data_IF_068096276853
#
_entry.id   IF_068096276853
#
_cell.length_a   1.000
_cell.length_b   1.000
_cell.length_c   1.000
_cell.angle_alpha   90.00
_cell.angle_beta   90.00
_cell.angle_gamma   90.00
#
_symmetry.space_group_name_H-M   'P 1'
#
loop_
_entity.id
_entity.type
_entity.pdbx_description
1 polymer ?
#
# COMPACT_ATOMS: atom_id res chain seq x y z
N UNK A 1 16.79 -15.06 -41.25
CA UNK A 1 16.46 -13.51 -40.01
C UNK A 1 18.09 -12.92 -40.53
N UNK A 2 18.94 -13.45 -40.74
CA UNK A 2 19.86 -12.56 -40.60
C UNK A 2 20.87 -11.62 -41.22
N UNK A 3 19.52 -11.29 -42.39
CA UNK A 3 19.57 -9.93 -43.14
C UNK A 3 18.68 -8.94 -42.31
N UNK A 4 18.06 -9.25 -41.05
CA UNK A 4 17.18 -8.46 -40.22
C UNK A 4 18.22 -7.38 -39.23
N UNK A 5 17.84 -5.57 -39.54
CA UNK A 5 18.78 -4.84 -38.76
C UNK A 5 18.29 -5.29 -37.56
N UNK A 6 20.04 -5.35 -36.36
CA UNK A 6 19.80 -5.44 -35.48
C UNK A 6 18.66 -5.13 -33.88
N UNK A 7 18.64 -4.11 -34.49
CA UNK A 7 17.42 -3.26 -33.55
C UNK A 7 15.72 -3.53 -33.96
N UNK A 8 15.60 -4.31 -35.01
CA UNK A 8 14.28 -4.36 -35.47
C UNK A 8 13.95 -6.03 -34.80
N UNK A 9 15.16 -6.57 -34.47
CA UNK A 9 14.41 -8.06 -33.75
C UNK A 9 14.50 -8.09 -32.54
N UNK A 10 14.93 -7.12 -31.23
CA UNK A 10 13.83 -7.24 -30.30
C UNK A 10 12.62 -6.80 -29.90
N UNK A 11 12.30 -5.83 -31.04
CA UNK A 11 10.71 -5.66 -31.43
C UNK A 11 10.23 -6.35 -31.73
N UNK A 12 10.67 -7.71 -32.50
CA UNK A 12 9.27 -8.75 -33.23
C UNK A 12 9.65 -10.00 -32.13
N UNK A 13 11.00 -10.07 -31.57
CA UNK A 13 10.90 -10.98 -30.18
C UNK A 13 9.86 -10.83 -28.72
N UNK A 14 9.21 -9.19 -28.99
CA UNK A 14 8.61 -8.87 -28.28
C UNK A 14 7.37 -9.26 -28.02
N UNK A 15 6.70 -9.74 -29.21
CA UNK A 15 5.93 -10.58 -29.57
C UNK A 15 5.51 -11.81 -29.25
N UNK A 16 6.62 -12.72 -29.26
CA UNK A 16 6.83 -13.93 -28.86
C UNK A 16 6.51 -14.38 -27.23
N UNK A 17 5.57 -15.67 -27.10
CA UNK A 17 5.40 -15.84 -26.01
C UNK A 17 6.81 -16.09 -24.56
N UNK A 18 6.73 -16.23 -23.52
CA UNK A 18 8.09 -16.33 -23.15
C UNK A 18 8.06 -18.11 -23.46
N UNK A 19 7.59 -18.87 -23.54
CA UNK A 19 8.30 -20.56 -24.13
C UNK A 19 8.64 -20.14 -25.52
N UNK A 20 8.21 -19.23 -25.99
CA UNK A 20 8.93 -18.92 -27.95
C UNK A 20 10.25 -18.52 -27.73
N UNK A 21 9.96 -17.65 -26.65
CA UNK A 21 11.54 -17.28 -26.20
C UNK A 21 12.82 -17.73 -26.21
N UNK A 22 12.36 -18.60 -25.08
CA UNK A 22 13.14 -20.08 -24.56
C UNK A 22 13.22 -20.92 -26.69
N UNK A 23 12.49 -20.81 -26.87
CA UNK A 23 13.22 -21.73 -28.30
C UNK A 23 13.75 -21.22 -29.09
N UNK A 24 13.76 -20.04 -29.85
CA UNK A 24 14.82 -18.15 -30.16
C UNK A 24 15.80 -18.80 -29.81
N UNK A 25 16.27 -18.85 -27.88
CA UNK A 25 17.31 -18.90 -27.60
C UNK A 25 18.20 -19.92 -27.65
N UNK A 26 17.39 -21.41 -28.09
CA UNK A 26 18.56 -22.75 -28.36
C UNK A 26 18.54 -22.66 -29.64
N UNK A 27 18.33 -21.40 -30.86
CA UNK A 27 18.41 -21.77 -32.37
C UNK A 27 20.22 -21.04 -32.94
N UNK A 28 20.66 -19.87 -31.58
CA UNK A 28 22.18 -19.91 -32.28
C UNK A 28 22.51 -18.80 -31.13
N UNK A 29 23.72 -18.67 -31.22
CA UNK A 29 24.66 -17.71 -29.94
C UNK A 29 24.14 -16.44 -30.09
N UNK A 30 23.96 -15.65 -31.76
CA UNK A 30 22.98 -14.27 -31.48
C UNK A 30 21.73 -14.19 -31.11
N UNK A 31 20.71 -15.20 -31.04
CA UNK A 31 19.46 -14.97 -30.29
C UNK A 31 19.54 -15.08 -29.08
N UNK A 32 20.87 -16.39 -28.57
CA UNK A 32 21.10 -16.43 -27.02
C UNK A 32 21.37 -14.99 -26.49
N UNK A 33 22.23 -14.04 -27.13
CA UNK A 33 22.42 -12.90 -26.80
C UNK A 33 21.02 -12.12 -26.48
N UNK A 34 20.42 -11.82 -28.34
CA UNK A 34 19.35 -10.75 -28.28
C UNK A 34 18.55 -11.15 -27.31
N UNK A 35 18.05 -12.29 -26.86
CA UNK A 35 17.09 -12.52 -25.77
C UNK A 35 17.18 -12.66 -24.55
N UNK A 36 18.95 -12.09 -24.59
CA UNK A 36 19.27 -11.48 -22.70
C UNK A 36 19.24 -10.21 -22.97
N UNK A 37 19.06 -9.60 -24.03
CA UNK A 37 18.82 -7.77 -23.71
C UNK A 37 17.73 -7.40 -22.96
N UNK A 38 18.23 -6.17 -22.00
CA UNK A 38 17.41 -5.29 -21.60
C UNK A 38 16.06 -5.15 -22.02
N UNK A 39 16.23 -4.78 -23.24
CA UNK A 39 15.00 -3.82 -24.29
C UNK A 39 13.90 -4.88 -24.41
N UNK A 40 14.49 -6.20 -24.50
CA UNK A 40 12.97 -7.34 -24.62
C UNK A 40 12.36 -7.60 -23.58
N UNK A 41 12.83 -7.72 -22.42
CA UNK A 41 12.19 -7.85 -21.40
C UNK A 41 11.26 -6.63 -20.72
N UNK A 42 11.83 -5.70 -20.70
CA UNK A 42 11.57 -4.15 -20.35
C UNK A 42 10.22 -3.87 -21.08
N UNK A 43 10.50 -4.20 -22.81
CA UNK A 43 8.98 -4.10 -23.67
C UNK A 43 8.14 -5.34 -23.24
N UNK A 44 8.36 -6.32 -22.91
CA UNK A 44 7.53 -7.42 -22.23
C UNK A 44 6.63 -7.12 -20.94
N UNK A 45 7.77 -6.56 -20.24
CA UNK A 45 6.95 -6.11 -18.65
C UNK A 45 6.10 -4.95 -19.25
N UNK A 46 6.44 -4.13 -19.82
CA UNK A 46 5.39 -2.89 -20.22
C UNK A 46 4.13 -3.49 -21.24
N UNK A 47 4.35 -3.95 -22.11
CA UNK A 47 2.97 -4.63 -22.80
C UNK A 47 2.03 -5.48 -22.24
N UNK A 48 3.04 -6.27 -21.28
CA UNK A 48 1.77 -7.66 -20.65
C UNK A 48 1.67 -7.70 -19.60
N UNK A 49 2.28 -7.01 -18.52
CA UNK A 49 1.84 -6.64 -17.38
C UNK A 49 1.09 -4.96 -16.81
N UNK A 50 2.17 -3.89 -17.06
CA UNK A 50 2.01 -2.51 -17.12
C UNK A 50 0.35 -2.14 -17.80
N UNK A 51 0.85 -2.19 -19.15
CA UNK A 51 -0.78 -2.18 -19.53
C UNK A 51 -1.37 -2.40 -19.35
N UNK A 52 -2.00 -4.15 -18.85
CA UNK A 52 -3.18 -4.75 -17.94
C UNK A 52 -2.85 -4.76 -16.60
N UNK A 53 -2.71 -3.44 -15.64
CA UNK A 53 -2.40 -3.54 -14.16
C UNK A 53 -2.03 -4.53 -13.60
N UNK A 54 -1.25 -5.70 -14.16
CA UNK A 54 -1.30 -6.68 -13.28
C UNK A 54 0.22 -6.40 -12.74
N UNK A 55 -0.18 -6.59 -11.71
CA UNK A 55 1.23 -6.41 -10.33
C UNK A 55 2.23 -7.37 -10.87
N UNK A 56 3.46 -6.84 -10.46
CA UNK A 56 4.68 -7.19 -10.73
C UNK A 56 5.49 -8.09 -9.25
N UNK A 57 5.62 -9.14 -8.79
CA UNK A 57 5.83 -9.38 -7.40
C UNK A 57 7.17 -9.38 -7.66
N UNK A 58 7.82 -8.95 -6.65
CA UNK A 58 9.55 -8.26 -6.41
C UNK A 58 9.66 -7.38 -7.02
N UNK A 59 8.89 -5.89 -7.20
CA UNK A 59 9.59 -4.83 -8.25
C UNK A 59 9.24 -3.97 -6.96
N UNK A 60 8.63 -4.02 -5.93
CA UNK A 60 8.58 -3.23 -4.73
C UNK A 60 9.03 -1.89 -5.01
N UNK A 61 8.01 -1.17 -5.84
CA UNK A 61 8.10 0.04 -6.46
C UNK A 61 9.58 0.54 -6.93
N UNK A 62 10.34 -0.16 -6.81
CA UNK A 62 11.61 -0.05 -7.61
C UNK A 62 11.38 0.65 -9.66
N UNK A 63 12.12 1.91 -9.74
CA UNK A 63 11.63 1.93 -11.04
C UNK A 63 12.40 0.72 -12.20
N UNK A 64 11.20 0.86 -13.65
CA UNK A 64 11.83 -0.25 -14.16
C UNK A 64 13.42 -0.10 -14.85
N UNK A 65 13.59 1.53 -14.83
CA UNK A 65 15.06 1.51 -15.33
C UNK A 65 16.23 0.97 -14.47
N UNK A 66 16.05 1.14 -13.17
CA UNK A 66 16.87 0.80 -12.44
C UNK A 66 17.42 -0.36 -12.48
N UNK A 67 16.52 -1.28 -13.14
CA UNK A 67 16.89 -3.08 -12.63
C UNK A 67 18.19 -3.09 -14.10
N UNK A 68 18.06 -4.59 -13.87
CA UNK A 68 19.31 -4.85 -15.15
C UNK A 68 18.35 -5.86 -16.31
N UNK A 69 19.31 -6.29 -16.86
CA UNK A 69 18.45 -7.34 -18.37
C UNK A 69 18.36 -8.76 -17.24
N UNK A 70 18.78 -9.44 -16.04
CA UNK A 70 19.06 -10.73 -15.48
C UNK A 70 17.32 -10.23 -14.74
N UNK A 71 17.29 -9.36 -13.88
CA UNK A 71 16.72 -9.08 -12.81
C UNK A 71 15.05 -8.59 -13.94
N UNK A 72 14.99 -8.19 -14.84
CA UNK A 72 13.81 -7.84 -15.68
C UNK A 72 13.51 -9.41 -16.12
N UNK A 73 14.08 -10.00 -16.53
CA UNK A 73 14.25 -11.61 -17.21
C UNK A 73 13.25 -12.33 -15.81
N UNK A 74 13.95 -12.10 -14.58
CA UNK A 74 13.44 -13.18 -13.57
C UNK A 74 12.04 -12.91 -12.86
N UNK A 75 11.55 -11.55 -12.80
CA UNK A 75 10.80 -10.77 -12.67
C UNK A 75 9.42 -11.06 -13.59
N UNK A 76 10.03 -10.98 -15.03
CA UNK A 76 9.43 -11.44 -15.68
C UNK A 76 8.44 -12.87 -15.79
N UNK A 77 9.20 -13.86 -15.71
CA UNK A 77 9.17 -15.26 -15.86
C UNK A 77 8.39 -15.44 -14.15
N UNK A 78 8.71 -14.78 -13.18
CA UNK A 78 7.96 -14.75 -11.53
C UNK A 78 6.65 -14.60 -11.95
N UNK A 79 5.95 -13.66 -12.67
CA UNK A 79 4.74 -12.91 -12.56
C UNK A 79 4.27 -13.47 -13.45
N UNK A 80 4.92 -14.20 -14.60
CA UNK A 80 4.36 -15.29 -15.63
C UNK A 80 3.68 -16.04 -15.32
N UNK A 81 4.64 -16.92 -14.33
CA UNK A 81 4.20 -18.11 -13.45
C UNK A 81 3.28 -18.07 -12.68
N UNK A 82 2.96 -16.51 -11.51
CA UNK A 82 2.49 -16.17 -10.62
C UNK A 82 0.80 -16.08 -11.90
N UNK A 83 0.44 -15.83 -12.77
CA UNK A 83 -0.14 -15.17 -13.51
C UNK A 83 -1.04 -16.57 -14.11
N UNK A 84 -0.07 -17.55 -14.30
CA UNK A 84 -0.95 -19.09 -14.54
C UNK A 84 -1.10 -19.60 -13.84
N UNK A 85 -0.21 -19.90 -12.41
CA UNK A 85 -0.95 -20.37 -11.07
C UNK A 85 -2.40 -20.05 -10.97
N UNK A 86 -2.18 -18.62 -10.72
CA UNK A 86 -4.35 -18.03 -10.34
C UNK A 86 -5.20 -18.37 -11.59
N UNK A 87 -4.77 -18.42 -12.63
CA UNK A 87 -5.52 -18.40 -13.95
C UNK A 87 -5.61 -19.66 -14.26
N UNK A 88 -4.89 -20.96 -14.17
CA UNK A 88 -5.11 -22.46 -14.13
C UNK A 88 -6.61 -22.52 -13.77
N UNK A 89 -7.62 -22.16 -14.91
CA UNK A 89 -8.98 -22.69 -14.69
C UNK A 89 -9.60 -23.96 -14.33
N UNK A 90 -8.28 -24.93 -14.16
CA UNK A 90 -8.91 -26.57 -13.76
C UNK A 90 -8.79 -26.92 -12.57
N UNK A 91 -8.03 -26.13 -11.86
CA UNK A 91 -7.33 -26.43 -10.36
C UNK A 91 -7.39 -25.26 -9.89
N UNK A 92 -7.62 -25.37 -8.35
CA UNK A 92 -7.30 -24.25 -7.79
C UNK A 92 -6.34 -23.67 -7.36
N UNK A 93 -6.07 -22.73 -7.52
CA UNK A 93 -4.07 -21.94 -7.77
C UNK A 93 -3.34 -22.72 -6.35
N UNK A 94 -2.29 -22.90 -6.59
CA UNK A 94 -1.65 -24.25 -5.60
C UNK A 94 -0.85 -23.10 -4.88
N UNK A 95 -1.00 -22.99 -3.46
CA UNK A 95 -0.29 -22.24 -2.75
C UNK A 95 1.56 -22.55 -2.92
N UNK A 96 1.89 -21.48 -2.97
CA UNK A 96 3.65 -21.78 -3.15
C UNK A 96 4.03 -21.92 -1.97
N UNK A 97 3.81 -21.23 -0.66
CA UNK A 97 4.05 -21.36 0.77
C UNK A 97 2.61 -21.84 1.33
N UNK A 98 3.16 -22.24 2.80
CA UNK A 98 2.56 -22.69 3.72
C UNK A 98 3.52 -22.02 4.87
N UNK A 99 2.51 -21.02 5.45
CA UNK A 99 2.98 -20.00 6.26
C UNK A 99 1.72 -20.06 7.89
N UNK A 100 2.52 -20.50 9.12
CA UNK A 100 1.89 -20.81 10.28
C UNK A 100 2.09 -19.61 11.01
N UNK A 101 1.18 -19.60 12.07
CA UNK A 101 1.41 -17.85 12.87
C UNK A 101 0.83 -18.42 14.12
N UNK A 102 1.31 -17.64 15.01
CA UNK A 102 0.94 -17.85 16.93
C UNK A 102 -0.45 -17.08 16.93
N UNK A 103 -1.44 -17.60 17.20
CA UNK A 103 -2.38 -16.84 17.35
C UNK A 103 -2.34 -16.23 18.85
N UNK A 104 -3.19 -15.14 19.36
CA UNK A 104 -3.15 -14.83 20.36
C UNK A 104 -4.46 -15.62 21.21
N UNK A 105 -4.23 -16.35 22.13
CA UNK A 105 -5.27 -17.15 22.47
C UNK A 105 -6.82 -16.90 23.45
N UNK A 106 -8.01 -17.58 22.59
CA UNK A 106 -9.23 -16.91 23.15
C UNK A 106 -9.44 -15.73 22.50
N UNK A 107 -9.12 -15.42 21.18
CA UNK A 107 -8.96 -14.15 20.25
C UNK A 107 -9.69 -15.11 19.02
N UNK A 108 -10.26 -13.85 18.25
CA UNK A 108 -10.90 -13.77 17.46
C UNK A 108 -9.96 -13.17 16.11
N UNK A 109 -9.19 -13.24 15.12
CA UNK A 109 -8.63 -12.40 14.30
C UNK A 109 -10.08 -11.82 13.41
N UNK A 110 -10.27 -10.75 13.62
CA UNK A 110 -10.91 -9.13 12.97
C UNK A 110 -10.46 -8.74 11.37
N UNK A 111 -9.05 -8.65 11.63
CA UNK A 111 -8.16 -8.20 10.14
C UNK A 111 -7.07 -8.41 10.10
N UNK A 112 -7.10 -8.55 8.86
CA UNK A 112 -5.49 -8.83 8.66
C UNK A 112 -4.95 -7.78 7.64
N UNK A 113 -3.49 -7.20 7.56
CA UNK A 113 -3.02 -6.40 6.24
C UNK A 113 -1.99 -6.87 5.99
N UNK A 114 -1.69 -6.59 4.81
CA UNK A 114 -0.05 -6.90 4.19
C UNK A 114 0.20 -5.56 3.52
N UNK A 115 1.43 -5.27 4.23
CA UNK A 115 2.09 -3.81 3.89
C UNK A 115 4.13 -4.18 3.73
N UNK A 116 3.84 -3.52 2.49
CA UNK A 116 5.58 -3.57 1.93
C UNK A 116 6.15 -2.35 2.31
N UNK A 117 7.12 -1.96 3.04
CA UNK A 117 7.98 -0.90 3.31
C UNK A 117 9.50 -0.90 3.47
N UNK A 118 10.25 0.37 2.32
CA UNK A 118 11.59 -0.03 2.35
C UNK A 118 12.04 -1.58 2.44
N UNK A 119 11.35 -2.04 1.44
CA UNK A 119 11.91 -3.99 1.00
C UNK A 119 11.37 -4.92 2.47
N UNK A 120 11.07 -4.48 3.23
CA UNK A 120 10.38 -5.15 4.13
C UNK A 120 8.73 -5.13 3.91
N UNK A 121 8.95 -6.66 4.75
CA UNK A 121 7.28 -7.50 4.09
C UNK A 121 6.48 -7.79 5.41
N UNK A 122 5.43 -7.27 5.85
CA UNK A 122 4.83 -7.63 7.44
C UNK A 122 3.26 -7.55 6.76
N UNK A 123 2.98 -8.61 8.12
CA UNK A 123 1.44 -8.87 7.83
C UNK A 123 1.33 -8.12 9.05
N UNK A 124 0.14 -7.46 9.79
CA UNK A 124 -0.61 -6.47 10.68
C UNK A 124 -1.73 -7.39 10.50
N UNK A 125 -2.21 -8.05 11.76
CA UNK A 125 -3.20 -9.05 12.58
C UNK A 125 -3.68 -7.90 14.04
N UNK A 126 -5.06 -7.68 13.84
CA UNK A 126 -5.65 -7.38 14.91
C UNK A 126 -6.80 -8.80 15.19
N UNK A 127 -6.52 -8.81 16.52
CA UNK A 127 -7.51 -9.69 16.90
C UNK A 127 -8.39 -9.24 18.47
N UNK A 128 -9.21 -9.76 18.34
CA UNK A 128 -10.67 -9.73 20.15
C UNK A 128 -10.61 -10.55 20.29
N UNK A 129 -10.39 -10.20 21.91
CA UNK A 129 -10.53 -11.21 22.82
C UNK A 129 -11.54 -10.35 24.06
N UNK A 130 -12.73 -11.43 24.08
CA UNK A 130 -13.73 -11.11 24.94
C UNK A 130 -13.35 -11.74 26.68
N UNK A 131 -13.06 -10.77 27.78
CA UNK A 131 -12.72 -11.28 29.28
C UNK A 131 -13.99 -10.49 30.14
N UNK A 132 -14.85 -11.63 30.48
CA UNK A 132 -15.92 -10.76 31.38
C UNK A 132 -16.96 -9.44 31.28
N UNK A 133 -17.29 -9.50 29.47
CA UNK A 133 -18.27 -8.38 29.04
C UNK A 133 -17.03 -7.29 28.21
N UNK A 134 -15.69 -7.26 28.78
CA UNK A 134 -15.07 -6.51 28.34
C UNK A 134 -14.13 -6.73 26.47
N UNK A 135 -14.32 -5.89 25.74
CA UNK A 135 -13.69 -6.42 24.34
C UNK A 135 -11.79 -5.56 24.94
N UNK A 136 -10.94 -6.48 24.47
CA UNK A 136 -9.53 -5.81 24.45
C UNK A 136 -9.10 -6.01 22.72
N UNK A 137 -8.35 -5.36 22.04
CA UNK A 137 -7.76 -5.66 20.73
C UNK A 137 -6.53 -5.93 21.00
N UNK A 138 -6.04 -7.10 20.10
CA UNK A 138 -4.43 -7.33 19.98
C UNK A 138 -4.10 -6.97 19.00
N UNK A 139 -3.29 -5.79 18.86
CA UNK A 139 -2.86 -5.65 17.45
C UNK A 139 -0.74 -6.08 17.45
N UNK A 140 -0.87 -7.06 16.15
CA UNK A 140 0.25 -7.49 16.01
C UNK A 140 0.99 -7.10 14.36
N UNK A 141 2.08 -7.04 15.26
CA UNK A 141 3.05 -6.98 14.10
C UNK A 141 3.85 -8.33 13.18
N UNK A 142 4.16 -8.74 12.19
CA UNK A 142 4.77 -10.09 12.32
C UNK A 142 5.82 -9.64 10.82
N UNK A 143 6.95 -10.05 11.12
CA UNK A 143 8.14 -9.99 9.86
C UNK A 143 8.13 -11.42 9.26
N UNK A 144 7.56 -11.43 7.50
CA UNK A 144 7.22 -12.18 7.11
C UNK A 144 9.16 -12.15 6.43
N UNK A 145 10.05 -12.15 6.67
CA UNK A 145 11.38 -12.03 5.82
C UNK A 145 11.70 -13.45 7.09
N UNK A 146 11.26 -13.89 7.75
CA UNK A 146 11.69 -15.25 8.79
C UNK A 146 10.71 -16.29 9.03
N UNK A 147 11.43 -17.23 8.84
CA UNK A 147 10.52 -18.94 8.26
C UNK A 147 10.35 -19.26 9.91
N UNK A 148 9.73 -19.38 10.78
CA UNK A 148 8.81 -18.76 10.68
C UNK A 148 8.36 -17.30 11.09
N UNK A 149 7.65 -16.37 10.45
CA UNK A 149 7.31 -15.31 10.77
C UNK A 149 7.67 -15.02 12.43
N UNK A 150 8.34 -13.80 12.51
CA UNK A 150 8.09 -13.49 14.07
C UNK A 150 7.74 -12.12 14.12
N UNK A 151 6.59 -12.16 15.46
CA UNK A 151 6.16 -11.00 16.07
C UNK A 151 7.11 -9.97 16.21
N UNK A 152 6.99 -8.93 15.66
CA UNK A 152 8.43 -8.12 16.06
C UNK A 152 7.46 -6.90 16.71
N UNK A 153 6.05 -6.77 16.67
CA UNK A 153 5.65 -5.62 17.25
C UNK A 153 4.36 -5.97 17.71
N UNK A 154 3.76 -5.85 18.92
CA UNK A 154 2.68 -6.32 19.93
C UNK A 154 2.10 -5.05 20.97
N UNK A 155 1.02 -4.84 20.46
CA UNK A 155 -0.12 -3.91 21.34
C UNK A 155 -1.27 -4.05 21.79
N UNK A 156 -1.86 -4.04 23.00
CA UNK A 156 -3.27 -4.46 23.21
C UNK A 156 -3.91 -3.08 23.50
N UNK A 157 -4.91 -2.71 22.90
CA UNK A 157 -5.86 -1.77 22.65
C UNK A 157 -7.24 -2.15 23.55
N UNK A 158 -7.32 -0.84 24.29
CA UNK A 158 -9.09 -0.62 24.74
C UNK A 158 -9.71 0.57 23.75
N UNK A 159 -11.36 0.15 24.15
CA UNK A 159 -11.92 0.95 23.20
C UNK A 159 -11.54 1.14 22.11
N UNK A 160 -10.87 0.03 20.86
CA UNK A 160 -10.69 0.49 19.67
C UNK A 160 -12.06 0.75 18.41
N UNK A 161 -11.96 1.58 18.35
CA UNK A 161 -13.42 2.09 17.41
C UNK A 161 -12.99 2.39 15.64
N UNK A 162 -11.80 1.76 15.24
CA UNK A 162 -11.26 1.67 13.87
C UNK A 162 -9.48 2.03 14.12
N UNK A 163 -8.90 1.42 12.43
CA UNK A 163 -7.67 1.44 11.97
C UNK A 163 -7.28 1.74 10.31
N UNK A 164 -6.41 2.87 10.45
CA UNK A 164 -5.85 2.85 8.77
C UNK A 164 -3.91 2.37 8.89
N UNK A 165 -4.14 2.05 7.48
CA UNK A 165 -2.69 1.71 7.47
C UNK A 165 -1.87 2.83 6.42
N UNK A 166 -0.74 3.34 6.44
CA UNK A 166 -0.18 4.26 5.58
C UNK A 166 -0.02 3.64 4.57
N UNK A 167 -0.85 4.61 3.31
CA UNK A 167 -0.65 4.07 2.05
C UNK A 167 0.57 4.52 1.29
N UNK A 168 1.33 5.59 2.02
CA UNK A 168 2.49 6.26 1.28
C UNK A 168 3.64 5.71 2.16
N UNK A 169 4.60 5.11 1.31
CA UNK A 169 5.77 3.77 2.04
C UNK A 169 6.69 4.97 2.94
N UNK A 170 6.84 6.81 2.56
CA UNK A 170 7.18 7.70 2.79
C UNK A 170 7.39 8.33 4.19
N UNK A 171 5.54 7.88 4.48
CA UNK A 171 5.27 9.02 5.80
C UNK A 171 5.42 7.72 7.13
N UNK A 172 5.76 8.54 8.21
CA UNK A 172 6.56 8.38 9.11
C UNK A 172 5.60 7.24 9.71
N UNK A 173 4.60 7.40 10.28
CA UNK A 173 3.61 6.67 10.82
C UNK A 173 3.49 5.39 10.02
N UNK A 174 3.03 4.61 10.67
CA UNK A 174 2.59 3.02 10.09
C UNK A 174 1.14 2.86 9.48
N UNK A 175 0.52 3.10 10.81
CA UNK A 175 -0.49 2.99 11.35
C UNK A 175 -1.17 3.77 12.33
N UNK A 176 -2.29 4.22 11.96
CA UNK A 176 -3.39 5.42 12.52
C UNK A 176 -4.68 4.67 13.29
N UNK A 177 -3.84 4.24 14.81
CA UNK A 177 -5.15 3.38 15.35
C UNK A 177 -6.41 4.81 16.69
N UNK A 178 -7.90 4.38 16.07
CA UNK A 178 -8.48 4.71 16.83
C UNK A 178 -9.11 4.84 17.80
N UNK A 179 -8.81 5.16 19.54
CA UNK A 179 -9.25 4.78 20.60
C UNK A 179 -9.90 6.34 20.85
N UNK A 180 -10.07 6.38 21.61
CA UNK A 180 -10.90 7.76 22.24
C UNK A 180 -10.30 9.12 21.99
N UNK A 181 -8.77 9.02 21.65
CA UNK A 181 -7.91 9.82 20.64
C UNK A 181 -7.42 9.01 19.99
N UNK A 182 -6.55 9.51 18.81
CA UNK A 182 -6.31 9.15 17.41
C UNK A 182 -4.69 8.50 17.84
N UNK A 183 -4.39 7.49 17.73
CA UNK A 183 -2.92 7.66 17.88
C UNK A 183 -2.21 7.07 16.68
N UNK A 184 -1.07 7.75 16.20
CA UNK A 184 -0.28 7.16 15.66
C UNK A 184 0.92 6.73 15.43
N UNK A 185 1.11 5.37 14.95
CA UNK A 185 1.60 4.56 15.52
C UNK A 185 3.26 4.21 14.30
N UNK A 186 4.08 3.99 14.72
CA UNK A 186 5.32 3.41 13.60
C UNK A 186 6.07 2.18 14.36
N UNK A 187 6.51 1.73 14.06
CA UNK A 187 7.26 0.03 14.28
C UNK A 187 8.87 0.13 14.49
N UNK A 188 9.19 0.16 15.58
CA UNK A 188 10.81 0.01 15.68
C UNK A 188 10.96 -0.89 15.76
N UNK A 189 12.02 -1.27 14.11
CA UNK A 189 12.38 -2.89 13.83
C UNK A 189 13.77 -2.69 14.66
N UNK A 190 14.51 -2.18 15.60
CA UNK A 190 15.29 -2.37 16.72
C UNK A 190 16.84 -1.94 15.56
N UNK A 191 17.04 -1.63 14.34
CA UNK A 191 18.02 -0.85 13.94
C UNK A 191 19.12 -2.36 12.96
N UNK A 192 18.95 -2.97 12.26
CA UNK A 192 19.63 -4.03 11.34
C UNK A 192 19.75 -3.48 10.11
N UNK A 193 18.87 -2.38 9.69
CA UNK A 193 19.11 -1.35 8.30
C UNK A 193 20.33 -0.27 8.25
N UNK A 194 21.28 -0.53 7.88
CA UNK A 194 22.77 -0.31 8.27
C UNK A 194 22.21 1.19 7.51
N UNK A 195 22.73 2.37 8.03
CA UNK A 195 23.35 3.72 7.28
C UNK A 195 23.82 4.89 8.41
N UNK A 196 24.57 4.87 8.99
CA UNK A 196 25.83 5.43 9.15
C UNK A 196 26.08 6.53 8.27
N UNK A 197 26.57 7.92 8.64
CA UNK A 197 27.80 7.93 9.41
C UNK A 197 27.43 9.57 9.96
N UNK A 198 27.78 9.30 11.68
CA UNK A 198 27.97 10.60 12.34
C UNK A 198 28.29 9.99 14.07
N UNK A 199 29.56 9.48 13.73
CA UNK A 199 31.11 9.70 14.60
C UNK A 199 30.75 9.45 16.01
N UNK A 200 29.63 8.26 16.64
CA UNK A 200 30.16 8.27 17.84
C UNK A 200 30.34 7.34 18.55
N UNK A 201 31.11 5.90 18.15
CA UNK A 201 31.51 4.57 18.83
C UNK A 201 31.03 5.00 19.96
N UNK A 202 30.07 4.32 20.78
CA UNK A 202 28.98 3.87 22.01
C UNK A 202 29.78 2.40 22.25
N UNK A 203 30.31 2.11 23.17
CA UNK A 203 31.40 1.46 23.35
C UNK A 203 30.82 0.14 23.29
N UNK A 204 31.05 -1.15 22.54
CA UNK A 204 30.86 -2.70 22.79
C UNK A 204 30.71 -3.26 24.28
N UNK A 205 29.63 -3.59 24.31
CA UNK A 205 29.80 -3.94 25.91
C UNK A 205 28.29 -4.59 26.03
N UNK A 206 27.59 -5.94 25.83
CA UNK A 206 26.47 -6.33 26.13
C UNK A 206 25.31 -6.58 25.32
N UNK A 207 24.93 -6.55 24.26
CA UNK A 207 23.45 -6.35 23.52
C UNK A 207 22.85 -7.69 23.03
N UNK A 208 22.61 -8.20 23.88
CA UNK A 208 21.87 -9.50 23.18
C UNK A 208 20.19 -9.34 23.58
N UNK A 209 19.96 -8.27 23.97
CA UNK A 209 18.13 -7.95 24.71
C UNK A 209 17.45 -7.56 23.13
N UNK A 210 17.02 -8.81 22.97
CA UNK A 210 16.14 -8.86 21.96
C UNK A 210 15.04 -7.96 22.83
N UNK A 211 14.30 -6.72 22.02
CA UNK A 211 13.26 -5.95 22.61
C UNK A 211 12.37 -7.11 22.42
N UNK A 212 11.47 -6.45 23.92
CA UNK A 212 10.12 -7.33 24.26
C UNK A 212 9.44 -7.09 22.60
N UNK A 213 8.01 -7.38 21.77
CA UNK A 213 7.38 -7.06 21.15
C UNK A 213 6.39 -6.29 21.03
N UNK A 214 6.41 -5.80 22.51
CA UNK A 214 5.56 -4.84 23.71
C UNK A 214 5.77 -3.33 23.76
N UNK A 215 7.10 -3.64 23.32
CA UNK A 215 7.85 -2.25 23.41
C UNK A 215 8.17 -1.46 21.69
N UNK A 216 8.09 -2.68 21.03
CA UNK A 216 8.43 -1.82 19.46
C UNK A 216 7.13 -1.00 18.75
N UNK A 217 6.08 -1.08 19.14
CA UNK A 217 4.57 0.27 18.75
C UNK A 217 5.07 1.49 19.25
N UNK A 218 5.87 2.20 18.89
CA UNK A 218 6.40 3.44 19.44
C UNK A 218 4.95 4.59 18.96
N UNK A 219 4.19 5.62 19.57
CA UNK A 219 3.79 6.14 19.28
C UNK A 219 4.22 7.45 18.69
N UNK A 220 4.04 7.97 17.45
CA UNK A 220 4.45 9.18 17.08
C UNK A 220 4.02 10.15 17.62
N UNK A 221 2.96 10.36 17.50
CA UNK A 221 1.84 11.64 17.71
C UNK A 221 0.42 10.84 18.34
N UNK A 222 -0.46 11.94 18.94
CA UNK A 222 -1.34 11.62 19.75
C UNK A 222 -2.28 12.88 18.79
N UNK A 223 -3.66 12.75 18.22
CA UNK A 223 -4.85 13.53 17.90
C UNK A 223 -5.80 13.81 18.66
N UNK A 224 -6.29 15.16 19.86
CA UNK A 224 -6.91 14.95 20.42
C UNK A 224 -8.14 15.21 20.08
N UNK A 225 -8.84 14.33 18.73
CA UNK A 225 -9.84 14.90 18.28
C UNK A 225 -10.73 13.54 18.48
N UNK A 226 -12.16 13.96 18.73
CA UNK A 226 -13.18 12.74 18.93
C UNK A 226 -13.49 12.67 17.70
N UNK A 227 -12.80 11.66 16.98
CA UNK A 227 -13.08 11.23 15.20
C UNK A 227 -14.36 9.46 15.92
N UNK A 228 -15.61 9.63 14.85
CA UNK A 228 -16.06 8.77 15.07
C UNK A 228 -16.55 7.45 13.84
N UNK A 229 -16.23 8.54 12.79
CA UNK A 229 -16.24 8.04 11.15
C UNK A 229 -14.45 7.09 11.20
N UNK A 230 -14.24 6.97 9.48
CA UNK A 230 -13.46 6.90 9.20
C UNK A 230 -11.91 6.92 9.26
N UNK A 231 -10.44 6.74 9.27
CA UNK A 231 -9.37 6.55 9.58
C UNK A 231 -9.18 6.38 8.22
N UNK A 232 -8.19 7.14 7.75
CA UNK A 232 -6.91 7.49 6.44
C UNK A 232 -5.60 7.63 6.97
N UNK A 233 -4.40 7.13 6.55
CA UNK A 233 -3.55 7.33 6.66
C UNK A 233 -2.42 7.76 5.86
N UNK A 234 -2.04 8.99 5.35
CA UNK A 234 -1.55 9.07 3.83
C UNK A 234 -0.40 10.08 3.62
N UNK A 235 1.07 9.23 3.79
CA UNK A 235 2.07 9.82 4.39
C UNK A 235 2.18 10.21 5.65
N UNK A 236 2.30 12.06 6.04
CA UNK A 236 1.92 12.41 6.85
C UNK A 236 0.48 13.41 7.28
N UNK A 237 -0.13 12.95 6.53
CA UNK A 237 -1.65 13.46 6.99
C UNK A 237 -2.80 12.29 7.19
N UNK A 238 -3.04 12.86 8.09
CA UNK A 238 -4.65 12.02 8.35
C UNK A 238 -5.74 12.06 8.77
N UNK A 239 -6.59 12.16 7.35
CA UNK A 239 -7.90 11.83 7.25
C UNK A 239 -9.10 11.22 8.65
N UNK A 240 -9.96 12.13 8.91
CA UNK A 240 -10.55 11.77 10.12
C UNK A 240 -12.21 12.44 9.90
N UNK A 241 -13.26 12.17 10.48
CA UNK A 241 -13.95 12.32 10.10
C UNK A 241 -14.85 12.24 11.81
N UNK A 242 -15.16 13.32 12.24
CA UNK A 242 -16.25 13.86 13.54
C UNK A 242 -17.30 13.01 13.42
N UNK A 243 -18.08 13.51 14.86
CA UNK A 243 -19.54 12.66 15.07
C UNK A 243 -20.56 13.54 14.16
N UNK A 244 -20.14 14.65 13.54
CA UNK A 244 -21.26 15.88 12.63
C UNK A 244 -21.04 15.17 11.34
N UNK A 245 -20.15 14.03 10.97
CA UNK A 245 -20.01 13.67 9.74
C UNK A 245 -18.88 14.85 8.85
N UNK A 246 -18.11 15.96 9.28
CA UNK A 246 -17.16 16.66 8.71
C UNK A 246 -15.99 15.90 8.71
N UNK A 247 -15.08 16.08 7.52
CA UNK A 247 -14.59 15.75 7.08
C UNK A 247 -13.08 16.42 7.50
N UNK A 248 -12.35 16.18 8.69
CA UNK A 248 -11.03 16.65 8.40
C UNK A 248 -9.85 16.37 8.23
N UNK A 249 -8.57 17.02 7.49
CA UNK A 249 -7.03 16.80 7.54
C UNK A 249 -6.06 17.13 8.11
N UNK A 250 -5.48 16.31 8.75
CA UNK A 250 -4.80 16.51 9.61
C UNK A 250 -2.92 16.55 9.55
N UNK A 251 -2.13 17.43 9.59
CA UNK A 251 -0.55 17.42 9.36
C UNK A 251 -0.04 16.89 10.88
N UNK A 252 0.21 14.70 11.13
CA UNK A 252 0.52 15.13 12.00
C UNK A 252 1.78 15.22 13.64
N UNK A 253 2.61 15.56 12.13
CA UNK A 253 3.68 17.17 12.74
C UNK A 253 2.89 18.13 13.96
N UNK A 254 2.08 18.43 13.19
CA UNK A 254 1.25 19.73 14.13
C UNK A 254 -0.18 19.14 14.16
N UNK A 255 -0.30 18.49 14.92
CA UNK A 255 -1.44 17.60 15.06
C UNK A 255 -2.98 18.94 15.75
N UNK A 256 -2.29 20.32 16.50
CA UNK A 256 -3.27 21.32 16.50
C UNK A 256 -3.72 21.94 14.83
N UNK A 257 -2.65 21.38 13.76
CA UNK A 257 -3.53 22.61 12.40
C UNK A 257 -4.30 21.38 11.94
N UNK A 258 -5.51 21.67 11.19
CA UNK A 258 -6.18 21.07 10.64
C UNK A 258 -6.83 21.81 9.62
N UNK A 259 -6.98 20.89 7.97
CA UNK A 259 -8.02 21.66 7.00
C UNK A 259 -9.34 20.80 7.41
N UNK A 260 -10.28 21.88 7.70
CA UNK A 260 -11.78 21.20 7.70
C UNK A 260 -11.86 21.25 5.57
N UNK A 261 -12.28 19.68 5.46
CA UNK A 261 -13.12 19.59 4.03
C UNK A 261 -14.39 20.12 3.77
N UNK A 262 -15.21 20.71 3.28
CA UNK A 262 -16.50 21.17 3.12
C UNK A 262 -17.27 21.10 2.11
N UNK A 263 -17.91 21.03 1.78
CA UNK A 263 -19.46 20.57 0.67
C UNK A 263 -19.58 22.04 0.65
N UNK A 264 -19.20 22.58 -1.15
CA UNK A 264 -20.00 23.54 -1.90
C UNK A 264 -21.13 24.32 -1.25
N UNK A 265 -22.34 23.18 -1.14
CA UNK A 265 -23.06 23.47 -0.47
C UNK A 265 -23.52 23.82 1.09
N UNK A 266 -22.85 23.64 1.63
CA UNK A 266 -23.02 23.93 2.89
C UNK A 266 -23.29 22.62 3.71
N UNK A 267 -23.76 21.43 3.32
CA UNK A 267 -24.53 20.45 3.57
C UNK A 267 -23.29 19.78 4.38
N UNK A 268 -24.01 19.05 5.66
CA UNK A 268 -23.38 17.89 6.61
C UNK A 268 -23.10 16.89 5.39
N UNK A 269 -21.64 15.84 5.63
CA UNK A 269 -21.18 15.29 4.60
C UNK A 269 -21.30 13.62 5.36
N UNK A 270 -22.62 13.47 5.74
CA UNK A 270 -22.62 12.17 6.32
C UNK A 270 -22.42 10.66 5.57
N UNK A 271 -21.51 11.02 4.29
CA UNK A 271 -21.60 9.90 3.27
C UNK A 271 -20.32 9.35 4.02
N UNK A 272 -19.97 8.02 4.00
CA UNK A 272 -18.75 7.34 4.21
C UNK A 272 -17.79 7.35 3.67
N UNK A 273 -16.66 7.85 3.71
CA UNK A 273 -15.23 7.52 3.12
C UNK A 273 -14.90 6.50 2.57
N UNK A 274 -14.98 6.37 1.42
CA UNK A 274 -14.49 4.49 0.77
C UNK A 274 -13.11 4.50 0.73
N UNK A 275 -12.57 5.61 0.34
CA UNK A 275 -11.27 5.84 -0.36
C UNK A 275 -10.28 7.27 -0.54
N UNK A 276 -9.27 7.25 -0.51
CA UNK A 276 -8.69 8.42 -0.22
C UNK A 276 -7.18 8.07 -1.27
N UNK A 277 -6.73 9.31 -1.79
CA UNK A 277 -5.45 9.48 -2.72
C UNK A 277 -5.20 10.63 -2.06
N UNK A 278 -4.00 10.95 -2.00
CA UNK A 278 -2.65 12.28 -2.03
C UNK A 278 -1.80 11.98 -3.40
N UNK A 279 -1.85 13.34 -3.69
CA UNK A 279 -0.33 13.26 -4.73
C UNK A 279 0.00 14.78 -4.88
N UNK A 280 1.03 15.51 -5.05
CA UNK A 280 1.82 16.41 -5.33
C UNK A 280 1.23 17.67 -5.05
N UNK A 281 0.44 17.52 -3.90
CA UNK A 281 -0.66 18.97 -3.35
C UNK A 281 -2.11 18.76 -3.73
N UNK A 282 -2.78 17.32 -4.45
CA UNK A 282 -3.70 17.20 -4.74
C UNK A 282 -4.27 16.22 -3.70
N UNK A 283 -5.84 15.99 -3.68
CA UNK A 283 -6.50 15.01 -2.61
C UNK A 283 -7.62 14.96 -3.36
N UNK A 284 -7.52 13.27 -3.61
CA UNK A 284 -8.89 12.97 -4.39
C UNK A 284 -9.46 11.84 -3.05
N UNK A 285 -10.73 12.53 -2.92
CA UNK A 285 -12.03 11.32 -1.90
C UNK A 285 -12.91 11.11 -2.59
N UNK A 286 -13.02 9.80 -2.53
CA UNK A 286 -13.99 9.01 -2.69
C UNK A 286 -15.28 8.80 -1.70
N UNK A 287 -16.07 9.10 -1.89
CA UNK A 287 -17.28 8.89 -1.32
C UNK A 287 -18.08 7.46 -1.19
N UNK A 288 -19.17 7.32 -0.81
CA UNK A 288 -20.65 6.71 -1.24
C UNK A 288 -21.19 7.15 -2.47
N UNK A 289 -21.20 8.38 -2.82
CA UNK A 289 -22.15 8.76 -4.14
C UNK A 289 -21.18 9.87 -4.62
N UNK A 290 -20.36 10.27 -3.85
CA UNK A 290 -19.21 11.34 -4.80
C UNK A 290 -17.40 10.89 -5.06
N UNK A 291 -16.91 11.52 -6.30
CA UNK A 291 -15.50 11.15 -5.90
C UNK A 291 -15.35 13.15 -6.16
N UNK A 292 -14.43 13.38 -5.08
CA UNK A 292 -13.89 14.94 -5.19
C UNK A 292 -12.56 15.56 -5.08
N UNK A 293 -12.65 16.26 -6.01
CA UNK A 293 -11.12 16.48 -6.15
C UNK A 293 -10.64 17.77 -5.29
N UNK A 294 -9.40 17.72 -4.41
CA UNK A 294 -9.23 19.25 -3.76
C UNK A 294 -7.74 19.27 -3.80
N UNK A 295 -7.46 21.26 -4.25
CA UNK A 295 -6.25 21.39 -4.02
C UNK A 295 -5.57 21.70 -2.73
N UNK A 296 -4.50 21.06 -2.15
CA UNK A 296 -4.06 20.97 -0.86
C UNK A 296 -3.39 22.19 -1.07
N UNK A 297 -3.32 23.09 0.34
CA UNK A 297 -2.36 24.62 0.13
C UNK A 297 -1.33 24.08 0.83
N UNK A 298 -0.66 25.09 -0.17
CA UNK A 298 1.26 24.71 0.32
C UNK A 298 1.57 25.02 1.58
N UNK A 299 0.57 25.94 2.68
CA UNK A 299 0.87 25.75 3.95
C UNK A 299 -0.74 25.76 4.41
N UNK A 300 -0.55 24.71 5.92
CA UNK A 300 -1.72 24.25 6.16
C UNK A 300 -1.56 26.05 7.56
N UNK A 301 -2.54 26.91 7.83
CA UNK A 301 -3.42 27.55 8.81
C UNK A 301 -4.66 26.71 9.82
N UNK A 302 -4.72 27.29 10.80
CA UNK A 302 -5.32 27.19 11.64
C UNK A 302 -6.74 27.37 10.75
N UNK A 303 -7.72 26.70 10.81
CA UNK A 303 -9.18 27.12 10.58
C UNK A 303 -9.57 26.66 9.19
N UNK A 304 -8.34 26.52 8.11
CA UNK A 304 -8.21 26.62 6.60
C UNK A 304 -9.29 25.74 6.90
N UNK A 305 -10.30 26.29 5.69
CA UNK A 305 -11.48 25.10 4.86
C UNK A 305 -10.79 25.71 3.17
N UNK A 306 -10.90 23.63 2.99
CA UNK A 306 -11.14 23.80 1.31
C UNK A 306 -12.32 23.47 0.52
N UNK A 307 -12.77 23.66 -0.35
CA UNK A 307 -13.67 23.45 -1.30
C UNK A 307 -13.10 22.28 -2.67
N UNK A 308 -14.21 21.21 -2.68
CA UNK A 308 -13.42 20.48 -4.03
C UNK A 308 -13.56 21.22 -5.29
N UNK A 309 -12.46 21.54 -6.05
CA UNK A 309 -12.10 22.03 -7.06
C UNK A 309 -13.04 21.54 -8.52
N UNK A 310 -13.21 20.15 -7.96
CA UNK A 310 -14.42 19.59 -9.26
C UNK A 310 -14.63 17.94 -8.22
N UNK A 311 -15.95 18.11 -8.73
CA UNK A 311 -17.09 16.86 -8.22
C UNK A 311 -17.41 16.32 -9.11
N UNK A 312 -17.51 15.02 -9.17
CA UNK A 312 -18.37 13.71 -9.41
C UNK A 312 -19.35 13.44 -9.01
N UNK A 313 -20.53 13.05 -8.94
CA UNK A 313 -21.76 12.35 -8.07
C UNK A 313 -22.31 11.18 -9.09
N UNK A 314 -21.93 10.07 -8.42
CA UNK A 314 -22.79 8.97 -9.29
C UNK A 314 -24.58 9.17 -8.71
N UNK A 315 -25.05 8.47 -9.55
CA UNK A 315 -26.53 8.25 -9.54
C UNK A 315 -26.83 7.62 -8.77
N UNK A 316 -25.54 6.25 -8.36
CA UNK A 316 -26.24 4.76 -7.58
C UNK A 316 -25.25 5.01 -6.43
N UNK A 317 -25.24 4.65 -5.02
CA UNK A 317 -24.19 4.38 -3.93
C UNK A 317 -23.26 3.30 -4.83
N UNK A 318 -22.37 3.79 -4.25
CA UNK A 318 -20.96 2.43 -4.57
C UNK A 318 -20.90 2.30 -2.84
N UNK A 319 -20.58 0.44 -2.72
CA UNK A 319 -20.11 0.06 -1.36
C UNK A 319 -18.61 0.59 -1.39
N UNK A 320 -17.78 -0.11 -2.50
CA UNK A 320 -16.56 0.01 -2.32
C UNK A 320 -15.56 0.80 -3.29
N UNK A 321 -14.55 1.61 -3.14
CA UNK A 321 -13.39 1.77 -4.27
C UNK A 321 -12.55 1.89 -3.60
N UNK A 322 -11.56 1.77 -4.73
CA UNK A 322 -9.90 1.86 -4.46
C UNK A 322 -9.35 2.65 -5.94
N UNK A 323 -8.63 3.81 -5.15
CA UNK A 323 -7.93 4.77 -5.92
C UNK A 323 -6.63 4.00 -5.49
N UNK A 324 -6.09 4.14 -6.95
CA UNK A 324 -4.91 3.83 -6.90
C UNK A 324 -3.60 5.10 -8.10
N UNK A 325 -3.21 5.33 -7.86
CA UNK A 325 -1.95 5.75 -8.83
C UNK A 325 -1.62 5.11 -10.23
N UNK A 326 -1.76 4.96 -11.19
CA UNK A 326 -1.20 4.53 -12.39
C UNK A 326 0.21 4.22 -12.07
N UNK A 327 1.31 4.18 -12.31
CA UNK A 327 2.92 3.70 -11.93
C UNK A 327 3.07 3.54 -13.71
N UNK A 328 3.08 5.68 -13.95
CA UNK A 328 3.43 5.85 -15.11
C UNK A 328 5.26 6.50 -14.63
N UNK A 329 5.81 5.67 -15.57
CA UNK A 329 7.57 5.78 -15.43
C UNK A 329 7.67 7.17 -16.75
N UNK A 330 7.05 8.10 -17.27
CA UNK A 330 7.05 9.19 -17.31
C UNK A 330 7.34 10.39 -16.46
N UNK A 331 8.50 10.89 -16.80
CA UNK A 331 8.70 11.62 -15.50
C UNK A 331 7.97 13.64 -15.72
N UNK A 332 7.30 13.35 -16.98
CA UNK A 332 6.87 14.97 -17.75
C UNK A 332 5.60 14.91 -17.44
N UNK A 333 5.00 13.31 -17.47
CA UNK A 333 3.27 13.68 -17.91
C UNK A 333 2.35 13.57 -16.18
N UNK A 334 0.96 13.83 -16.72
CA UNK A 334 0.24 14.12 -14.83
C UNK A 334 0.04 12.39 -14.74
N UNK A 335 0.18 11.46 -13.57
CA UNK A 335 0.07 10.54 -13.67
C UNK A 335 -1.73 10.62 -13.29
N UNK A 336 -1.95 9.41 -14.36
CA UNK A 336 -3.33 9.00 -14.29
C UNK A 336 -4.09 8.08 -13.18
N UNK A 337 -4.92 8.26 -12.63
CA UNK A 337 -5.71 7.60 -11.80
C UNK A 337 -6.20 6.77 -12.35
N UNK A 338 -6.06 5.34 -11.45
CA UNK A 338 -7.16 4.18 -11.67
C UNK A 338 -7.92 3.83 -10.51
N UNK A 339 -9.28 4.14 -10.65
CA UNK A 339 -10.32 4.57 -10.24
C UNK A 339 -11.25 2.97 -10.10
N UNK A 340 -11.27 1.85 -9.22
CA UNK A 340 -11.76 0.76 -9.50
C UNK A 340 -13.20 0.61 -8.33
N UNK A 341 -14.04 0.46 -9.17
CA UNK A 341 -15.41 0.91 -8.28
C UNK A 341 -16.28 -0.57 -8.06
N UNK A 342 -16.68 -0.60 -7.21
CA UNK A 342 -17.34 -1.96 -6.97
C UNK A 342 -18.79 -1.26 -6.48
N UNK A 343 -19.92 -1.95 -7.11
CA UNK A 343 -21.72 -1.88 -6.85
C UNK A 343 -22.59 -2.69 -6.24
N UNK A 344 -22.76 -3.21 -5.48
CA UNK A 344 -23.46 -4.01 -5.31
C UNK A 344 -24.85 -3.92 -5.41
N UNK A 345 -25.80 -3.90 -6.19
CA UNK A 345 -26.89 -4.29 -6.65
C UNK A 345 -27.24 -4.80 -5.48
N UNK A 346 -27.97 -4.37 -4.50
CA UNK A 346 -29.18 -4.67 -3.76
C UNK A 346 -30.33 -5.05 -4.05
N UNK A 347 -31.07 -6.24 -5.15
CA UNK A 347 -32.44 -6.62 -5.85
C UNK A 347 -32.98 -6.55 -4.52
N UNK A 348 -33.86 -5.21 -3.95
CA UNK A 348 -34.84 -5.02 -3.06
C UNK A 348 -35.91 -6.13 -3.79
N UNK A 349 -35.89 -7.41 -3.47
CA UNK A 349 -36.65 -8.18 -3.31
C UNK A 349 -38.26 -7.76 -2.70
#
# INVERSE_FOLDING_TARGET
MTFLPLDILPIILSHLTIPDIYRVRLVCREYRLLTKTRSLWFAYIQRYFLRHNISIPGLHGRPLETLNAQELETLTLKAERYKKNWLSGAQSPKPTQHVEFIAVPDSRIIALKFLSRNGENWLFSLAVTRNHGMRAFTFQCWDLKFNPPVCIARRILHHFAGMAFNKLETGRAVVAVKTPEICLIDIDTGGAAGGEPSGKRASVGDSNSTRHPAQACVNVANLDDRAVGTLMLLGDLVLAQDNAGRSFLYHFESPQIRVQLIDPEGNAQPEIILDVLVDRGWLILARTKTVELYQLPASIDHNTQIEPIARHTWQWKVDSIVLAPLVNNTKNSTTPIQIVIRTAFSQSI
#
